data_IF_239704580219
#
_entry.id   IF_239704580219
#
_cell.length_a   1.000
_cell.length_b   1.000
_cell.length_c   1.000
_cell.angle_alpha   90.00
_cell.angle_beta   90.00
_cell.angle_gamma   90.00
#
_symmetry.space_group_name_H-M   'P 1'
#
loop_
_entity.id
_entity.type
_entity.pdbx_description
1 polymer ?
#
# COMPACT_ATOMS: atom_id res chain seq x y z
N UNK A 1 -24.25 -0.62 9.43
CA UNK A 1 -22.69 -0.43 9.81
C UNK A 1 -22.29 -1.32 10.44
N UNK A 2 -21.78 -2.60 10.00
CA UNK A 2 -21.31 -3.56 11.15
C UNK A 2 -20.14 -3.11 11.82
N UNK A 3 -19.96 -3.26 13.11
CA UNK A 3 -19.15 -2.75 13.87
C UNK A 3 -18.06 -3.97 14.03
N UNK A 4 -17.31 -3.98 13.43
CA UNK A 4 -16.21 -5.26 13.41
C UNK A 4 -15.63 -5.01 14.95
N UNK A 5 -15.31 -6.49 15.60
CA UNK A 5 -15.27 -6.54 16.89
C UNK A 5 -13.94 -7.16 16.98
N UNK A 6 -13.02 -5.95 16.91
CA UNK A 6 -11.70 -5.75 17.32
C UNK A 6 -11.30 -6.80 18.51
N UNK A 7 -11.43 -7.73 18.37
CA UNK A 7 -10.53 -9.33 19.34
C UNK A 7 -9.32 -8.59 19.85
N UNK A 8 -8.87 -7.69 20.24
CA UNK A 8 -7.63 -7.51 21.11
C UNK A 8 -7.46 -8.56 21.81
N UNK A 9 -6.71 -9.62 20.46
CA UNK A 9 -5.78 -10.58 21.75
C UNK A 9 -4.27 -10.39 22.13
N UNK A 10 -4.56 -10.45 23.64
CA UNK A 10 -3.84 -10.43 25.11
C UNK A 10 -2.16 -10.95 24.58
N UNK A 11 -1.95 -11.90 23.49
CA UNK A 11 -1.24 -12.84 22.77
C UNK A 11 -0.52 -12.38 21.55
N UNK A 12 0.86 -11.70 21.15
CA UNK A 12 1.24 -11.76 20.08
C UNK A 12 1.65 -12.97 19.30
N UNK A 13 1.37 -12.89 17.94
CA UNK A 13 2.15 -14.17 17.14
C UNK A 13 2.48 -14.56 17.62
N UNK A 14 4.02 -14.26 17.24
CA UNK A 14 5.34 -14.99 18.28
C UNK A 14 5.09 -15.81 19.09
N UNK A 15 4.27 -15.31 20.33
CA UNK A 15 3.75 -16.51 21.76
C UNK A 15 3.26 -17.63 21.07
N UNK A 16 1.40 -16.83 19.90
CA UNK A 16 1.01 -18.42 19.82
C UNK A 16 2.00 -19.49 18.85
N UNK A 17 2.75 -18.91 17.96
CA UNK A 17 3.35 -20.10 17.70
C UNK A 17 4.69 -20.93 18.29
N UNK A 18 4.80 -20.34 19.29
CA UNK A 18 5.76 -21.10 19.91
C UNK A 18 4.89 -21.72 20.93
N UNK A 19 3.92 -21.68 21.50
CA UNK A 19 2.98 -22.42 22.42
C UNK A 19 2.72 -23.56 21.71
N UNK A 20 2.24 -23.11 20.20
CA UNK A 20 2.07 -24.39 19.28
C UNK A 20 2.92 -25.48 18.78
N UNK A 21 4.15 -24.66 18.63
CA UNK A 21 5.38 -25.42 18.33
C UNK A 21 5.90 -26.39 19.62
N UNK A 22 5.72 -26.28 21.01
CA UNK A 22 5.93 -26.51 22.11
C UNK A 22 5.23 -28.14 22.28
N UNK A 23 3.57 -27.44 21.87
CA UNK A 23 3.03 -29.12 22.15
C UNK A 23 2.95 -29.67 20.92
N UNK A 24 3.51 -29.62 19.56
CA UNK A 24 3.13 -30.08 18.61
C UNK A 24 4.79 -31.14 17.94
N UNK A 25 5.67 -30.16 18.22
CA UNK A 25 6.88 -30.37 17.43
C UNK A 25 7.86 -31.31 18.82
N UNK A 26 7.49 -30.96 19.91
CA UNK A 26 8.12 -30.97 21.37
C UNK A 26 7.67 -31.95 22.29
N UNK A 27 6.17 -32.55 21.92
CA UNK A 27 5.45 -33.21 22.69
C UNK A 27 4.97 -32.95 24.22
N UNK A 28 4.84 -31.62 24.29
CA UNK A 28 4.73 -31.06 25.65
C UNK A 28 3.69 -30.62 26.50
N UNK A 29 3.20 -31.16 27.83
CA UNK A 29 2.07 -30.75 28.22
C UNK A 29 1.65 -29.60 27.89
N UNK A 30 0.13 -28.82 27.90
CA UNK A 30 0.09 -28.01 27.25
C UNK A 30 0.18 -26.66 29.05
N UNK A 31 -0.16 -27.73 30.08
CA UNK A 31 -0.27 -27.38 30.98
C UNK A 31 1.15 -26.87 31.72
N UNK A 32 2.41 -27.44 31.03
CA UNK A 32 3.73 -26.77 31.05
C UNK A 32 4.35 -25.68 30.53
N UNK A 33 3.34 -25.37 29.02
CA UNK A 33 3.81 -24.68 27.63
C UNK A 33 2.92 -22.92 28.55
N UNK A 34 1.72 -23.67 28.81
CA UNK A 34 1.35 -22.21 29.69
C UNK A 34 2.02 -21.48 30.59
N UNK A 35 2.66 -22.37 31.61
CA UNK A 35 3.57 -21.39 32.89
C UNK A 35 4.64 -21.01 32.23
N UNK A 36 5.39 -21.73 31.67
CA UNK A 36 6.81 -21.49 30.96
C UNK A 36 6.34 -20.06 29.75
N UNK A 37 5.64 -20.18 29.25
CA UNK A 37 4.69 -18.64 28.39
C UNK A 37 3.94 -17.47 29.08
N UNK A 38 3.86 -17.83 30.51
CA UNK A 38 2.90 -17.31 31.01
C UNK A 38 1.40 -16.75 30.44
N UNK A 39 0.57 -17.79 30.15
CA UNK A 39 -0.41 -17.66 29.48
C UNK A 39 -1.47 -18.44 30.43
N UNK A 40 -2.47 -17.67 30.59
CA UNK A 40 -3.47 -17.37 31.24
C UNK A 40 -4.42 -18.72 31.68
N UNK A 41 -4.86 -19.17 30.11
CA UNK A 41 -5.82 -19.98 30.26
C UNK A 41 -5.04 -21.07 29.15
N UNK A 42 -5.69 -22.42 29.59
CA UNK A 42 -4.98 -23.64 28.38
C UNK A 42 -5.96 -23.64 26.86
N UNK A 43 -7.25 -22.96 27.30
CA UNK A 43 -8.25 -23.67 26.50
C UNK A 43 -7.83 -22.67 25.28
N UNK A 44 -7.02 -21.18 25.63
CA UNK A 44 -5.84 -20.66 23.93
C UNK A 44 -4.95 -21.43 23.48
N UNK A 45 -4.89 -22.10 24.33
CA UNK A 45 -3.56 -22.86 23.50
C UNK A 45 -4.17 -24.19 22.61
N UNK A 46 -4.80 -24.90 23.43
CA UNK A 46 -6.07 -25.85 22.07
C UNK A 46 -6.52 -24.98 21.18
N UNK A 47 -7.40 -24.04 21.22
CA UNK A 47 -7.61 -22.99 20.39
C UNK A 47 -6.73 -22.63 19.17
N UNK A 48 -5.64 -22.35 19.72
CA UNK A 48 -4.49 -22.20 19.07
C UNK A 48 -4.05 -23.28 17.89
N UNK A 49 -3.80 -24.25 18.81
CA UNK A 49 -3.32 -25.76 17.85
C UNK A 49 -4.48 -25.74 16.79
N UNK A 50 -5.39 -25.84 17.32
CA UNK A 50 -6.99 -25.74 16.88
C UNK A 50 -7.06 -25.17 14.87
N UNK A 51 -6.46 -23.96 15.51
CA UNK A 51 -6.41 -23.15 14.32
C UNK A 51 -5.20 -23.00 13.17
N UNK A 52 -3.64 -23.52 14.14
CA UNK A 52 -2.49 -23.63 13.24
C UNK A 52 -3.43 -24.97 12.49
N UNK A 53 -3.51 -25.90 12.67
CA UNK A 53 -4.06 -27.48 12.09
C UNK A 53 -4.50 -27.27 11.00
N UNK A 54 -5.41 -26.26 10.92
CA UNK A 54 -6.41 -25.92 9.79
C UNK A 54 -5.77 -25.11 8.79
N UNK A 55 -4.89 -23.84 9.21
CA UNK A 55 -4.51 -22.70 8.47
C UNK A 55 -2.80 -22.36 8.43
N UNK A 56 -2.14 -23.22 9.17
CA UNK A 56 -0.62 -23.47 9.06
C UNK A 56 -0.57 -22.63 9.88
N UNK A 57 0.90 -22.10 9.93
CA UNK A 57 1.51 -20.76 10.39
C UNK A 57 1.72 -19.46 10.13
N UNK A 58 0.47 -19.45 9.42
CA UNK A 58 -0.50 -18.39 8.71
C UNK A 58 -1.98 -18.07 9.39
N UNK A 59 -2.31 -19.15 10.03
CA UNK A 59 -3.56 -18.82 11.34
C UNK A 59 -3.42 -17.95 12.17
N UNK A 60 -2.07 -17.11 12.17
CA UNK A 60 -1.90 -15.96 13.50
C UNK A 60 -1.70 -14.47 12.87
N UNK A 61 -1.16 -14.84 11.79
CA UNK A 61 -1.01 -13.87 11.05
C UNK A 61 -2.69 -12.85 10.88
N UNK A 62 -2.67 -12.01 12.12
CA UNK A 62 -3.67 -11.29 11.85
C UNK A 62 -2.83 -10.20 11.35
N UNK A 63 -4.22 -9.75 10.04
CA UNK A 63 -3.72 -8.49 9.38
C UNK A 63 -3.04 -8.32 8.58
N UNK A 64 -2.29 -8.97 7.68
CA UNK A 64 -1.12 -8.06 6.94
C UNK A 64 -2.05 -8.45 5.50
N UNK A 65 -2.39 -9.86 5.13
CA UNK A 65 -3.57 -9.81 3.81
C UNK A 65 -5.11 -8.57 3.72
N UNK A 66 -5.78 -8.78 5.03
CA UNK A 66 -6.61 -7.63 4.68
C UNK A 66 -6.17 -6.37 4.81
N UNK A 67 -4.73 -5.83 5.49
CA UNK A 67 -4.87 -4.28 5.41
C UNK A 67 -3.86 -4.01 3.82
N UNK A 68 -3.36 -5.46 3.66
CA UNK A 68 -2.61 -5.46 2.14
C UNK A 68 -3.62 -4.82 1.35
N UNK A 69 -4.60 -5.97 1.33
CA UNK A 69 -5.58 -5.73 0.22
C UNK A 69 -6.51 -3.75 0.09
N UNK A 70 -6.82 -3.61 1.37
CA UNK A 70 -7.11 -2.67 1.90
C UNK A 70 -6.43 -1.39 1.60
N UNK A 71 -5.23 -1.00 1.47
CA UNK A 71 -4.04 -0.25 0.78
C UNK A 71 -3.73 -0.42 -0.86
N UNK A 72 -4.07 -1.39 -1.08
CA UNK A 72 -4.06 -1.78 -2.37
C UNK A 72 -4.99 -0.93 -3.27
N UNK A 73 -5.88 -1.60 -2.90
CA UNK A 73 -7.68 -1.08 -3.13
C UNK A 73 -7.74 0.35 -2.99
N UNK A 74 -7.11 1.14 -1.71
CA UNK A 74 -6.90 2.44 -1.67
C UNK A 74 -6.15 3.41 -2.21
N UNK A 75 -4.90 2.54 -2.76
CA UNK A 75 -3.66 3.49 -3.52
C UNK A 75 -4.31 3.65 -5.18
N UNK A 76 -4.63 2.40 -5.66
CA UNK A 76 -5.51 2.20 -6.60
C UNK A 76 -6.62 3.33 -7.27
N UNK A 77 -7.73 3.86 -6.30
CA UNK A 77 -8.57 4.33 -6.21
C UNK A 77 -8.16 5.94 -6.36
N UNK A 78 -7.09 6.15 -5.40
CA UNK A 78 -6.45 7.19 -5.44
C UNK A 78 -5.14 7.66 -6.78
N UNK A 79 -4.88 6.77 -7.33
CA UNK A 79 -4.27 6.56 -8.56
C UNK A 79 -5.34 6.92 -9.88
N UNK A 80 -6.45 6.44 -10.03
CA UNK A 80 -7.23 6.60 -10.63
C UNK A 80 -8.05 7.92 -10.18
N UNK A 81 -8.15 8.28 -9.17
CA UNK A 81 -9.08 10.15 -8.85
C UNK A 81 -8.00 11.00 -9.84
N UNK A 82 -6.35 10.45 -8.63
CA UNK A 82 -5.43 11.46 -9.70
C UNK A 82 -5.33 11.65 -11.47
N UNK A 83 -5.36 10.80 -11.50
CA UNK A 83 -5.12 10.33 -13.71
C UNK A 83 -6.80 10.81 -14.10
N UNK A 84 -7.20 11.16 -13.28
CA UNK A 84 -8.93 11.99 -14.21
C UNK A 84 -8.15 13.42 -13.22
N UNK A 85 -8.09 14.01 -12.58
CA UNK A 85 -7.72 15.14 -12.35
C UNK A 85 -6.05 15.26 -13.18
N UNK A 86 -5.71 14.48 -14.19
CA UNK A 86 -4.48 15.29 -14.21
C UNK A 86 -4.57 15.30 -15.67
N UNK A 87 -6.11 14.15 -16.65
CA UNK A 87 -6.46 14.93 -17.63
C UNK A 87 -7.50 16.02 -17.70
N UNK A 88 -8.28 16.59 -17.00
CA UNK A 88 -8.88 17.59 -16.72
C UNK A 88 -8.11 19.03 -16.63
N UNK A 89 -6.85 18.63 -15.92
CA UNK A 89 -6.14 20.18 -16.07
C UNK A 89 -5.68 20.23 -16.50
N UNK A 90 -4.72 19.07 -17.44
CA UNK A 90 -4.46 19.16 -19.19
C UNK A 90 -5.03 19.70 -20.29
N UNK A 91 -6.48 19.20 -19.97
CA UNK A 91 -7.64 19.76 -20.65
C UNK A 91 -8.10 21.09 -20.34
N UNK A 92 -7.57 21.77 -19.68
CA UNK A 92 -8.08 22.97 -19.16
C UNK A 92 -6.63 23.99 -19.26
N UNK A 93 -5.33 23.71 -19.67
CA UNK A 93 -4.28 23.98 -19.99
C UNK A 93 -4.28 24.28 -20.96
N UNK A 94 -4.67 22.77 -22.09
CA UNK A 94 -4.89 23.03 -23.66
C UNK A 94 -5.80 24.23 -24.26
N UNK A 95 -6.82 24.45 -23.28
CA UNK A 95 -7.91 25.56 -23.42
C UNK A 95 -6.88 26.21 -23.46
N UNK A 96 -6.51 27.02 -22.20
CA UNK A 96 -6.32 28.33 -21.52
C UNK A 96 -4.41 29.00 -22.60
N UNK A 97 -4.02 28.07 -23.18
CA UNK A 97 -2.55 28.19 -23.96
C UNK A 97 -3.20 27.84 -25.08
N UNK A 98 -3.63 28.79 -26.07
CA UNK A 98 -4.02 28.71 -27.55
C UNK A 98 -2.82 29.02 -28.45
N UNK A 99 -2.06 29.35 -28.11
CA UNK A 99 -0.56 29.82 -28.92
C UNK A 99 0.22 28.81 -28.27
N UNK A 100 1.49 28.36 -29.16
CA UNK A 100 2.31 27.56 -29.26
C UNK A 100 3.56 28.24 -28.57
N UNK A 101 3.90 29.47 -28.51
CA UNK A 101 4.66 30.39 -27.99
C UNK A 101 4.25 29.93 -26.32
N UNK A 102 3.49 30.37 -25.74
CA UNK A 102 2.95 30.63 -24.43
C UNK A 102 3.40 29.31 -24.04
N UNK A 103 2.96 28.05 -24.85
CA UNK A 103 3.27 26.70 -23.98
C UNK A 103 5.22 26.22 -24.17
N UNK A 104 5.63 26.91 -24.93
CA UNK A 104 6.97 27.13 -25.00
C UNK A 104 7.63 27.83 -23.86
N UNK A 105 7.37 29.09 -23.52
CA UNK A 105 7.27 29.81 -22.27
C UNK A 105 6.90 29.29 -20.96
N UNK A 106 6.11 28.14 -21.24
CA UNK A 106 5.30 27.83 -19.63
C UNK A 106 6.63 26.86 -19.68
N UNK A 107 6.74 26.08 -20.49
CA UNK A 107 7.96 25.04 -20.45
C UNK A 107 9.38 25.45 -20.17
N UNK A 108 9.56 26.33 -20.46
CA UNK A 108 11.13 27.12 -19.93
C UNK A 108 11.22 27.67 -18.61
N UNK A 109 10.05 27.88 -18.32
CA UNK A 109 9.72 28.52 -16.67
C UNK A 109 9.71 27.15 -15.43
N UNK A 110 9.04 25.92 -16.15
CA UNK A 110 8.93 25.06 -15.23
C UNK A 110 9.66 23.61 -15.28
N UNK A 111 10.62 24.07 -16.27
CA UNK A 111 11.88 23.17 -16.68
C UNK A 111 13.00 23.16 -15.27
N UNK A 112 12.56 23.84 -14.81
CA UNK A 112 13.89 23.82 -13.47
C UNK A 112 13.47 23.15 -12.25
N UNK A 113 11.80 22.72 -12.64
CA UNK A 113 11.41 22.04 -11.24
C UNK A 113 10.92 20.63 -11.89
N UNK A 114 10.72 20.45 -12.77
CA UNK A 114 9.63 18.95 -13.56
C UNK A 114 10.62 18.53 -14.84
N UNK A 115 10.45 17.42 -15.02
CA UNK A 115 11.52 16.81 -16.52
C UNK A 115 10.67 17.74 -17.63
N UNK A 116 11.65 18.00 -18.06
CA UNK A 116 11.35 18.26 -19.52
C UNK A 116 10.54 17.69 -20.54
N UNK A 117 10.56 15.89 -20.46
CA UNK A 117 8.88 15.25 -20.77
C UNK A 117 8.05 15.55 -20.69
N UNK A 118 8.12 15.30 -18.92
CA UNK A 118 6.97 15.36 -18.54
C UNK A 118 5.94 16.30 -18.98
N UNK A 119 6.57 17.46 -19.08
CA UNK A 119 6.12 19.16 -19.71
C UNK A 119 5.71 19.05 -20.99
N UNK A 120 6.54 18.59 -21.63
CA UNK A 120 5.88 18.19 -23.24
C UNK A 120 5.01 17.25 -23.00
N UNK A 121 4.80 16.32 -23.04
CA UNK A 121 3.73 15.77 -22.72
C UNK A 121 2.70 16.11 -21.60
N UNK A 122 2.53 17.07 -21.08
CA UNK A 122 1.08 17.18 -20.30
C UNK A 122 0.68 18.95 -21.50
N UNK A 123 1.57 19.31 -22.06
CA UNK A 123 1.12 20.56 -23.29
C UNK A 123 0.82 20.32 -24.57
N UNK A 124 1.18 18.99 -24.75
CA UNK A 124 0.79 18.18 -26.13
C UNK A 124 2.06 18.51 -27.23
N UNK A 125 3.03 18.94 -26.59
CA UNK A 125 4.21 19.63 -27.44
C UNK A 125 5.17 18.37 -27.66
N UNK A 126 5.82 18.64 -29.08
CA UNK A 126 6.13 17.32 -29.35
C UNK A 126 7.74 17.67 -28.83
N UNK A 127 8.87 17.21 -28.40
CA UNK A 127 10.09 17.71 -27.61
C UNK A 127 11.00 18.12 -28.77
N UNK A 128 10.92 17.48 -30.03
CA UNK A 128 12.11 18.26 -31.12
C UNK A 128 11.77 19.71 -31.63
N UNK A 129 10.17 19.90 -31.05
CA UNK A 129 9.84 21.29 -31.24
C UNK A 129 10.63 22.62 -30.75
N UNK A 130 10.45 21.96 -29.05
CA UNK A 130 10.77 22.81 -28.08
C UNK A 130 12.00 22.86 -27.89
N UNK A 131 12.78 22.22 -28.34
CA UNK A 131 14.48 21.78 -28.29
C UNK A 131 14.69 22.91 -29.82
N UNK A 132 14.35 23.00 -30.79
CA UNK A 132 14.56 23.70 -31.75
C UNK A 132 13.79 25.57 -31.32
N UNK A 133 12.79 25.72 -30.49
CA UNK A 133 12.82 26.48 -30.07
C UNK A 133 13.37 27.09 -29.02
N UNK A 134 14.49 26.56 -27.91
CA UNK A 134 15.56 26.91 -27.15
C UNK A 134 16.52 26.94 -28.34
N UNK A 135 16.94 26.62 -28.77
CA UNK A 135 18.01 26.63 -29.80
C UNK A 135 18.16 28.20 -31.03
N UNK A 136 16.97 28.80 -30.61
CA UNK A 136 16.72 30.23 -31.90
C UNK A 136 16.33 31.28 -30.66
N UNK A 137 15.55 30.82 -29.42
CA UNK A 137 15.52 31.97 -28.36
C UNK A 137 17.00 32.25 -27.35
#
# INVERSE_FOLDING_TARGET
>A
MKKQKQLYSRYSKQTKLEAVRLVLEEDRPVQDVIKDLGIRHRDNVYEWIKKYKKEGPHAFDRSFEKVEESKLLQVEKQVEELKIEVEALKTCLNFLLDGEEEKYQAIRTLEKHYPIDTLCNALNVPKGEFLEYRQRA
#
